data_IF_803890489993
#
_entry.id   IF_803890489993
#
_cell.length_a   1.000
_cell.length_b   1.000
_cell.length_c   1.000
_cell.angle_alpha   90.00
_cell.angle_beta   90.00
_cell.angle_gamma   90.00
#
_symmetry.space_group_name_H-M   'P 1'
#
loop_
_entity.id
_entity.type
_entity.pdbx_description
1 polymer ?
#
# COMPACT_ATOMS: atom_id res chain seq x y z
N UNK A 1 -38.65 17.48 -33.16
CA UNK A 1 -37.62 16.43 -32.91
C UNK A 1 -36.27 16.63 -32.15
N UNK A 2 -35.81 17.47 -32.70
CA UNK A 2 -34.48 17.49 -31.94
C UNK A 2 -34.56 17.72 -30.39
N UNK A 3 -35.36 18.57 -29.71
CA UNK A 3 -35.70 18.83 -28.06
C UNK A 3 -35.99 17.62 -27.94
N UNK A 4 -37.01 16.67 -28.42
CA UNK A 4 -37.44 15.40 -27.64
C UNK A 4 -36.12 14.34 -27.58
N UNK A 5 -35.35 14.42 -28.73
CA UNK A 5 -34.36 13.24 -27.94
C UNK A 5 -33.60 13.88 -27.47
N UNK A 6 -32.90 15.17 -26.94
CA UNK A 6 -32.49 15.42 -26.47
C UNK A 6 -32.54 15.59 -24.88
N UNK A 7 -33.87 15.58 -24.64
CA UNK A 7 -34.31 15.15 -23.52
C UNK A 7 -34.58 13.53 -23.37
N UNK A 8 -35.19 12.56 -23.96
CA UNK A 8 -35.12 11.53 -23.86
C UNK A 8 -33.04 10.93 -23.40
N UNK A 9 -32.11 11.62 -23.95
CA UNK A 9 -30.78 11.61 -23.93
C UNK A 9 -30.26 11.62 -22.65
N UNK A 10 -31.08 12.31 -22.25
CA UNK A 10 -30.67 13.10 -20.77
C UNK A 10 -31.04 11.99 -19.16
N UNK A 11 -32.42 12.23 -20.11
CA UNK A 11 -33.05 11.31 -19.26
C UNK A 11 -32.70 9.78 -19.00
N UNK A 12 -31.89 9.04 -19.93
CA UNK A 12 -31.36 7.78 -19.83
C UNK A 12 -30.05 8.41 -19.18
N UNK A 13 -29.25 9.16 -19.46
CA UNK A 13 -28.26 9.52 -19.13
C UNK A 13 -28.38 9.73 -17.00
N UNK A 14 -29.31 10.33 -16.97
CA UNK A 14 -29.55 10.82 -15.36
C UNK A 14 -29.91 9.05 -14.79
N UNK A 15 -30.92 8.16 -15.51
CA UNK A 15 -31.61 7.03 -15.32
C UNK A 15 -29.58 6.21 -14.70
N UNK A 16 -28.90 6.08 -15.94
CA UNK A 16 -27.77 5.52 -16.08
C UNK A 16 -26.90 5.64 -14.70
N UNK A 17 -26.68 7.08 -14.18
CA UNK A 17 -25.68 7.18 -13.57
C UNK A 17 -26.61 7.13 -12.06
N UNK A 18 -27.74 7.25 -12.00
CA UNK A 18 -28.50 6.87 -10.51
C UNK A 18 -28.84 5.41 -10.53
N UNK A 19 -28.98 4.92 -11.42
CA UNK A 19 -29.45 3.38 -11.27
C UNK A 19 -29.01 2.16 -11.78
N UNK A 20 -27.94 2.71 -12.74
CA UNK A 20 -27.17 1.27 -13.41
C UNK A 20 -26.16 0.46 -12.25
N UNK A 21 -26.14 -0.88 -12.06
CA UNK A 21 -25.15 -1.15 -11.02
C UNK A 21 -23.69 -1.14 -10.76
N UNK A 22 -23.52 -0.96 -9.46
CA UNK A 22 -22.01 -0.39 -9.65
C UNK A 22 -21.29 -1.96 -8.76
N UNK A 23 -19.95 -1.70 -8.83
CA UNK A 23 -19.69 -2.97 -8.13
C UNK A 23 -19.24 -2.81 -6.52
N UNK A 24 -18.83 -1.80 -6.04
CA UNK A 24 -19.07 -1.27 -4.92
C UNK A 24 -20.25 -0.89 -4.31
N UNK A 25 -20.92 -0.95 -2.93
CA UNK A 25 -21.84 -1.05 -1.99
C UNK A 25 -20.93 -0.12 -0.79
N UNK A 26 -20.73 1.87 -1.32
CA UNK A 26 -20.30 2.39 0.10
C UNK A 26 -21.24 2.84 1.06
N UNK A 27 -20.30 2.58 1.98
CA UNK A 27 -20.39 2.51 3.36
C UNK A 27 -20.28 4.15 3.89
N UNK A 28 -21.27 4.88 4.74
CA UNK A 28 -20.15 6.52 5.16
C UNK A 28 -19.62 6.30 6.60
N UNK A 29 -18.73 7.20 6.20
CA UNK A 29 -17.60 7.00 7.42
C UNK A 29 -17.46 8.95 7.41
N UNK A 30 -17.42 9.03 8.94
CA UNK A 30 -16.94 10.57 8.83
C UNK A 30 -15.51 11.15 8.29
N UNK A 31 -14.85 11.22 7.09
CA UNK A 31 -13.66 11.80 7.29
C UNK A 31 -13.40 12.98 7.98
N UNK A 32 -12.12 12.81 8.31
CA UNK A 32 -11.80 14.24 9.29
C UNK A 32 -11.53 15.30 8.05
N UNK A 33 -11.53 16.61 8.53
CA UNK A 33 -11.08 17.67 7.62
C UNK A 33 -9.33 17.42 7.64
N UNK A 34 -9.18 17.85 6.03
CA UNK A 34 -7.71 17.11 5.68
C UNK A 34 -6.88 18.39 6.64
N UNK A 35 -5.94 17.93 7.22
CA UNK A 35 -4.76 18.80 8.29
C UNK A 35 -4.27 20.29 7.29
N UNK A 36 -4.23 19.90 5.63
CA UNK A 36 -2.89 20.69 5.21
C UNK A 36 -1.15 19.94 5.44
N UNK A 37 -0.79 20.37 4.26
CA UNK A 37 0.87 20.90 4.79
C UNK A 37 0.99 21.43 5.70
N UNK A 38 1.02 21.32 6.86
CA UNK A 38 1.31 22.02 8.23
C UNK A 38 2.25 21.21 9.29
N UNK A 39 2.29 21.75 10.16
CA UNK A 39 3.32 21.61 11.38
C UNK A 39 4.40 20.81 10.60
N UNK A 40 4.83 19.46 11.34
CA UNK A 40 5.52 18.34 11.19
C UNK A 40 5.53 18.24 9.31
N UNK A 41 4.69 18.25 8.74
CA UNK A 41 4.21 18.25 7.11
C UNK A 41 4.24 19.18 6.81
N UNK A 42 4.52 20.63 7.02
CA UNK A 42 5.03 21.78 6.54
C UNK A 42 6.16 21.46 4.94
N UNK A 43 5.19 22.20 3.95
CA UNK A 43 5.64 22.01 2.52
C UNK A 43 6.94 22.35 2.93
N UNK A 44 7.75 21.53 1.48
CA UNK A 44 9.51 21.77 1.36
C UNK A 44 9.71 20.68 0.28
N UNK A 45 10.64 20.97 -0.29
CA UNK A 45 11.33 19.99 -1.50
C UNK A 45 12.53 19.44 -1.50
N UNK A 46 12.52 18.82 0.01
CA UNK A 46 13.69 18.10 0.35
C UNK A 46 13.74 16.55 -0.49
N UNK A 47 12.61 15.87 -0.78
CA UNK A 47 12.61 14.91 -2.21
C UNK A 47 12.91 15.35 -3.28
N UNK A 48 12.39 16.88 -3.78
CA UNK A 48 13.14 17.11 -5.21
C UNK A 48 14.43 17.00 -5.54
N UNK A 49 14.93 16.58 -6.76
CA UNK A 49 16.09 16.30 -7.57
C UNK A 49 16.32 14.82 -6.57
N UNK A 50 15.74 13.61 -7.26
CA UNK A 50 16.58 12.61 -6.69
C UNK A 50 17.48 12.11 -7.91
N UNK A 51 18.69 11.34 -7.74
CA UNK A 51 19.55 10.69 -8.62
C UNK A 51 18.97 9.17 -9.09
N UNK A 52 19.03 9.11 -9.85
CA UNK A 52 18.37 8.17 -10.27
C UNK A 52 19.38 7.01 -11.27
N UNK A 53 18.52 5.38 -10.29
CA UNK A 53 19.38 4.47 -10.83
C UNK A 53 18.39 3.62 -12.21
N UNK A 54 18.68 3.42 -13.25
CA UNK A 54 17.90 2.80 -14.69
C UNK A 54 17.76 1.63 -14.14
N UNK A 55 16.49 1.32 -14.59
CA UNK A 55 15.54 -0.16 -14.07
C UNK A 55 15.48 -0.84 -15.86
N UNK A 56 15.96 -0.47 -16.29
CA UNK A 56 15.57 -0.39 -17.60
C UNK A 56 14.34 -0.45 -18.82
N UNK A 57 13.67 -1.60 -19.35
CA UNK A 57 12.15 -1.19 -19.76
C UNK A 57 11.14 -1.87 -18.73
N UNK A 58 11.68 -1.91 -17.49
CA UNK A 58 10.87 -1.74 -16.09
C UNK A 58 10.47 -0.30 -15.56
N UNK A 59 9.41 -0.50 -14.78
CA UNK A 59 9.00 0.65 -14.22
C UNK A 59 7.93 0.27 -12.69
N UNK A 60 8.24 0.95 -12.36
CA UNK A 60 7.39 1.50 -10.50
C UNK A 60 7.69 0.06 -9.83
N UNK A 61 9.15 0.63 -9.39
CA UNK A 61 9.49 -0.27 -8.32
C UNK A 61 8.98 0.10 -6.92
N UNK A 62 7.62 -0.57 -6.88
CA UNK A 62 6.31 -0.41 -5.97
C UNK A 62 7.37 -0.76 -4.37
N UNK A 63 8.21 -1.61 -4.62
CA UNK A 63 8.94 -2.13 -2.87
C UNK A 63 10.36 -2.52 -3.28
N UNK A 64 11.06 -1.67 -2.62
CA UNK A 64 12.71 -1.59 -2.78
C UNK A 64 13.39 -2.06 -1.24
N UNK A 65 14.16 -3.36 -1.06
CA UNK A 65 14.84 -3.65 0.16
C UNK A 65 16.11 -4.50 -0.15
N UNK A 66 17.38 -4.70 0.58
CA UNK A 66 18.12 -5.12 0.79
C UNK A 66 18.16 -6.41 1.39
N UNK A 67 18.61 -7.44 0.39
CA UNK A 67 18.60 -9.17 1.18
C UNK A 67 19.99 -9.32 1.98
N UNK A 68 20.09 -10.34 2.57
CA UNK A 68 21.43 -10.52 3.22
C UNK A 68 22.58 -10.36 2.54
N UNK A 69 22.93 -10.94 1.47
CA UNK A 69 23.15 -11.43 0.18
C UNK A 69 24.16 -9.66 0.55
N UNK A 70 23.19 -8.66 0.95
CA UNK A 70 23.70 -6.85 0.80
C UNK A 70 23.20 -6.92 -0.59
N UNK A 71 22.35 -7.29 -1.52
CA UNK A 71 22.23 -6.74 -2.53
C UNK A 71 20.89 -5.99 -2.69
N UNK A 72 20.71 -4.90 -3.79
CA UNK A 72 19.25 -4.17 -3.93
C UNK A 72 18.48 -5.29 -4.58
N UNK A 73 17.46 -5.03 -4.13
CA UNK A 73 15.74 -6.35 -5.01
C UNK A 73 14.77 -5.30 -4.90
N UNK A 74 13.97 -5.03 -5.96
CA UNK A 74 13.10 -4.76 -6.18
C UNK A 74 12.06 -5.09 -7.14
N UNK A 75 10.91 -4.72 -6.72
CA UNK A 75 9.37 -5.34 -7.26
C UNK A 75 9.14 -4.67 -8.37
N UNK A 76 8.78 -4.92 -9.54
CA UNK A 76 8.13 -4.00 -10.48
C UNK A 76 6.79 -4.45 -11.09
N UNK A 77 6.29 -3.18 -11.86
CA UNK A 77 5.02 -3.11 -12.65
C UNK A 77 4.71 -4.64 -12.71
N UNK A 78 5.49 -5.09 -13.77
CA UNK A 78 5.52 -6.07 -14.58
C UNK A 78 5.16 -7.69 -13.74
N UNK A 79 5.53 -7.82 -12.39
CA UNK A 79 5.99 -9.07 -11.93
C UNK A 79 7.02 -9.67 -11.89
N UNK A 80 8.34 -8.60 -12.62
CA UNK A 80 9.67 -9.18 -12.18
C UNK A 80 10.07 -8.31 -11.01
N UNK A 81 11.06 -9.48 -10.53
CA UNK A 81 11.48 -9.70 -9.27
C UNK A 81 13.24 -9.09 -10.04
N UNK A 82 13.90 -7.81 -9.64
CA UNK A 82 15.02 -7.23 -10.31
C UNK A 82 16.22 -7.24 -8.95
N UNK A 83 17.22 -7.88 -9.15
CA UNK A 83 18.42 -7.91 -7.89
C UNK A 83 19.46 -7.34 -8.12
N UNK A 84 20.19 -6.55 -7.94
CA UNK A 84 21.42 -5.63 -8.42
C UNK A 84 22.25 -4.93 -7.21
N UNK A 85 23.26 -4.41 -7.25
CA UNK A 85 24.24 -3.53 -6.79
C UNK A 85 23.38 -2.40 -6.39
N UNK A 86 23.82 -1.77 -5.12
CA UNK A 86 23.00 -0.25 -4.32
C UNK A 86 23.57 0.92 -5.83
N UNK A 87 23.92 0.63 -6.12
CA UNK A 87 24.03 1.88 -7.49
C UNK A 87 23.05 0.90 -8.64
N UNK A 88 22.73 0.22 -8.72
CA UNK A 88 21.88 -0.72 -10.02
C UNK A 88 22.65 -1.47 -11.21
N UNK A 89 24.44 -1.58 -10.91
CA UNK A 89 25.26 -2.15 -11.38
C UNK A 89 24.42 -3.62 -11.37
N UNK A 90 25.34 -4.64 -12.29
CA UNK A 90 25.13 -6.32 -12.40
C UNK A 90 23.53 -6.02 -11.71
N UNK A 91 22.38 -5.63 -12.60
CA UNK A 91 21.17 -5.52 -12.25
C UNK A 91 20.58 -7.14 -12.92
N UNK A 92 19.97 -7.86 -12.77
CA UNK A 92 19.53 -9.36 -13.82
C UNK A 92 17.87 -9.58 -12.63
N UNK A 93 17.47 -10.37 -13.23
CA UNK A 93 16.03 -10.81 -12.94
C UNK A 93 16.22 -11.66 -12.09
N UNK A 94 16.04 -11.56 -11.15
CA UNK A 94 16.11 -12.88 -9.81
C UNK A 94 14.93 -14.01 -10.33
N UNK A 95 13.63 -13.56 -10.52
CA UNK A 95 11.89 -13.91 -10.36
C UNK A 95 11.53 -13.70 -11.38
N UNK A 96 10.41 -14.16 -11.60
CA UNK A 96 8.83 -13.44 -12.73
C UNK A 96 7.86 -14.06 -11.96
N UNK A 97 6.95 -13.52 -11.13
CA UNK A 97 5.85 -14.45 -10.00
C UNK A 97 4.33 -14.61 -11.05
N UNK A 98 4.22 -13.87 -12.15
CA UNK A 98 3.48 -13.91 -13.39
C UNK A 98 1.99 -13.26 -12.39
N UNK A 99 2.61 -12.87 -11.69
CA UNK A 99 1.61 -12.09 -10.98
C UNK A 99 2.00 -10.35 -10.22
N UNK A 100 2.11 -9.68 -9.05
CA UNK A 100 2.31 -8.70 -8.79
C UNK A 100 2.78 -8.63 -7.48
N UNK A 101 3.63 -8.50 -6.86
CA UNK A 101 4.28 -8.15 -5.40
C UNK A 101 4.33 -7.08 -5.39
N UNK A 102 3.69 -6.81 -4.07
CA UNK A 102 4.13 -5.37 -3.63
C UNK A 102 4.33 -5.00 -2.17
N UNK A 103 5.27 -6.01 -1.23
CA UNK A 103 6.40 -5.86 -0.56
C UNK A 103 6.45 -7.60 -0.62
N UNK A 104 7.84 -7.26 0.25
CA UNK A 104 8.68 -8.60 0.41
C UNK A 104 9.18 -8.63 1.49
N UNK A 105 9.94 -8.87 2.45
CA UNK A 105 11.14 -9.23 3.35
C UNK A 105 12.11 -10.55 3.25
N UNK A 106 12.57 -11.02 3.95
CA UNK A 106 13.62 -12.34 3.71
C UNK A 106 13.74 -12.66 5.32
N UNK A 107 13.87 -14.07 5.11
CA UNK A 107 13.99 -15.16 6.26
C UNK A 107 15.26 -15.19 6.32
N UNK A 108 16.05 -15.74 7.45
CA UNK A 108 17.01 -16.27 7.90
C UNK A 108 17.36 -17.17 6.51
N UNK A 109 17.14 -17.73 5.96
CA UNK A 109 17.84 -18.39 5.06
C UNK A 109 17.85 -18.03 3.62
N UNK A 110 17.33 -16.40 3.72
CA UNK A 110 17.24 -15.38 2.61
C UNK A 110 16.31 -15.86 1.18
N UNK A 111 15.85 -16.57 1.99
CA UNK A 111 14.24 -16.32 0.99
C UNK A 111 14.07 -15.09 1.05
N UNK A 112 13.08 -14.66 -0.05
CA UNK A 112 12.35 -13.67 -0.39
C UNK A 112 10.68 -13.81 0.10
N UNK A 113 10.13 -13.45 0.71
CA UNK A 113 8.56 -13.75 1.60
C UNK A 113 7.86 -12.64 0.63
N UNK A 114 6.98 -12.72 -0.39
CA UNK A 114 6.14 -12.02 -0.79
C UNK A 114 5.22 -11.76 -0.89
N UNK A 115 4.57 -10.76 -0.80
CA UNK A 115 3.16 -10.36 -1.25
C UNK A 115 2.55 -10.22 -2.35
N UNK A 116 2.18 -11.27 -3.31
CA UNK A 116 1.54 -10.76 -4.15
C UNK A 116 0.27 -10.98 -4.59
N UNK A 117 -0.38 -9.76 -4.70
CA UNK A 117 -1.67 -9.31 -4.91
C UNK A 117 -2.83 -10.35 -6.06
N UNK A 118 -1.76 -11.06 -6.35
CA UNK A 118 -2.71 -12.04 -7.45
C UNK A 118 -2.69 -13.38 -6.66
N UNK A 119 -1.86 -13.39 -6.23
CA UNK A 119 -1.39 -15.27 -6.01
C UNK A 119 -1.80 -15.12 -4.03
N UNK A 120 -1.69 -14.51 -3.22
CA UNK A 120 -1.12 -14.69 -1.90
C UNK A 120 0.30 -14.34 -1.15
N UNK A 121 0.55 -15.26 -0.19
CA UNK A 121 2.12 -15.45 0.47
C UNK A 121 2.87 -16.24 -0.45
N UNK A 122 3.87 -15.83 -0.88
CA UNK A 122 4.69 -16.47 -2.22
C UNK A 122 6.24 -16.48 -0.77
N UNK A 123 7.19 -17.47 -1.43
CA UNK A 123 8.62 -17.85 -0.69
C UNK A 123 9.23 -17.99 -2.54
N UNK A 124 10.16 -17.60 -2.00
CA UNK A 124 11.17 -17.45 -4.05
C UNK A 124 12.91 -17.65 -3.12
N UNK A 125 13.26 -18.07 -3.95
CA UNK A 125 14.47 -18.76 -3.81
C UNK A 125 15.45 -18.03 -3.87
N UNK A 126 16.78 -18.10 -3.62
CA UNK A 126 18.29 -17.60 -4.14
C UNK A 126 18.24 -17.72 -5.31
N UNK A 127 17.65 -18.97 -5.63
CA UNK A 127 17.92 -19.17 -7.30
C UNK A 127 16.61 -18.99 -8.17
N UNK A 128 15.65 -18.35 -7.57
CA UNK A 128 14.72 -17.73 -8.32
C UNK A 128 13.32 -18.53 -8.36
N UNK A 129 13.02 -19.60 -7.93
CA UNK A 129 12.21 -20.36 -7.75
C UNK A 129 11.06 -19.95 -6.80
N UNK A 130 9.93 -19.81 -7.60
CA UNK A 130 8.60 -19.93 -6.78
C UNK A 130 7.94 -20.96 -6.23
N UNK A 131 7.37 -20.31 -4.74
CA UNK A 131 6.63 -21.29 -4.29
C UNK A 131 5.43 -20.55 -3.37
N UNK A 132 4.41 -21.30 -3.49
CA UNK A 132 3.03 -20.64 -2.76
C UNK A 132 3.11 -21.33 -1.10
N UNK A 133 2.43 -20.47 -0.38
CA UNK A 133 3.11 -20.83 0.61
C UNK A 133 1.42 -20.38 1.54
N UNK A 134 0.74 -19.30 0.86
CA UNK A 134 -0.25 -19.46 1.61
C UNK A 134 -1.44 -18.51 0.94
N UNK A 135 -2.37 -18.54 0.09
CA UNK A 135 -3.52 -18.50 -0.48
C UNK A 135 -5.45 -17.86 0.02
N UNK A 136 -5.08 -19.09 1.29
CA UNK A 136 -6.23 -18.77 2.01
C UNK A 136 -5.52 -19.04 3.45
N UNK A 137 -6.84 -18.33 4.39
CA UNK A 137 -6.65 -18.42 6.09
C UNK A 137 -7.41 -19.60 6.01
N UNK A 138 -8.25 -20.30 5.81
CA UNK A 138 -8.96 -21.28 5.76
C UNK A 138 -10.05 -21.74 4.79
N UNK A 139 -11.18 -22.49 4.49
CA UNK A 139 -12.00 -23.43 3.54
C UNK A 139 -12.76 -22.05 3.59
N UNK A 140 -13.20 -21.80 2.17
CA UNK A 140 -13.96 -20.29 1.96
C UNK A 140 -13.56 -18.85 2.43
N UNK A 141 -12.18 -19.18 2.62
CA UNK A 141 -11.61 -17.66 3.34
C UNK A 141 -10.38 -17.37 2.40
N UNK A 142 -10.48 -17.41 1.25
CA UNK A 142 -9.27 -16.47 0.66
C UNK A 142 -8.27 -15.36 0.60
N UNK A 143 -7.22 -15.31 0.81
CA UNK A 143 -6.52 -14.27 0.48
C UNK A 143 -6.41 -13.42 -0.84
N UNK A 144 -6.97 -12.05 -1.00
CA UNK A 144 -7.95 -11.80 -1.96
C UNK A 144 -6.42 -10.76 -2.67
N UNK A 145 -5.60 -10.02 -1.91
CA UNK A 145 -5.18 -8.90 -2.21
C UNK A 145 -4.05 -9.02 -1.31
N UNK A 146 -2.72 -9.97 -0.89
CA UNK A 146 -2.02 -9.46 -0.37
C UNK A 146 -0.89 -8.60 -1.13
N UNK A 147 -0.44 -7.77 0.16
CA UNK A 147 0.21 -6.47 0.02
C UNK A 147 1.48 -6.13 0.79
N UNK A 148 1.78 -5.86 1.31
CA UNK A 148 2.95 -5.81 2.33
C UNK A 148 3.47 -7.23 3.24
N UNK A 149 5.20 -7.35 3.44
CA UNK A 149 5.44 -8.59 4.79
C UNK A 149 6.01 -8.22 5.29
N UNK A 150 6.56 -8.73 6.31
CA UNK A 150 7.32 -8.27 7.30
C UNK A 150 7.51 -9.75 8.10
N UNK A 151 8.99 -10.59 8.44
CA UNK A 151 9.52 -11.34 8.84
C UNK A 151 9.82 -11.00 10.31
N UNK A 152 8.65 -12.12 11.39
CA UNK A 152 9.75 -11.62 12.49
C UNK A 152 10.74 -12.56 12.76
N UNK A 153 11.51 -12.29 14.09
CA UNK A 153 12.79 -12.90 14.48
C UNK A 153 12.73 -14.33 14.73
N UNK A 154 10.97 -14.72 14.87
CA UNK A 154 10.83 -16.31 15.53
C UNK A 154 10.82 -17.12 13.92
N UNK A 155 10.54 -16.59 12.79
CA UNK A 155 10.12 -16.28 11.28
C UNK A 155 8.75 -16.37 10.99
N UNK A 156 7.64 -15.99 11.98
CA UNK A 156 6.42 -15.83 11.36
C UNK A 156 6.54 -14.75 10.60
N UNK A 157 5.94 -14.86 10.00
CA UNK A 157 5.30 -14.35 8.74
C UNK A 157 4.23 -13.41 8.57
N UNK A 158 4.19 -11.90 9.24
CA UNK A 158 2.83 -10.91 9.35
C UNK A 158 3.28 -10.50 7.31
N UNK A 159 1.43 -10.38 7.31
CA UNK A 159 1.20 -10.01 5.77
C UNK A 159 0.13 -9.07 6.04
N UNK A 160 -0.36 -8.28 5.09
CA UNK A 160 -1.55 -7.47 4.76
C UNK A 160 -2.14 -8.36 3.51
N UNK A 161 -3.36 -8.25 3.97
CA UNK A 161 -4.63 -8.86 2.88
C UNK A 161 -5.31 -7.65 2.83
N UNK A 162 -5.10 -7.00 1.79
CA UNK A 162 -5.98 -5.38 1.53
C UNK A 162 -7.49 -5.18 1.38
N UNK A 163 -7.78 -6.61 0.74
CA UNK A 163 -9.34 -6.15 0.73
C UNK A 163 -9.79 -7.63 0.77
N UNK A 164 -11.13 -7.88 1.59
CA UNK A 164 -11.70 -9.75 1.46
C UNK A 164 -12.84 -9.40 0.36
N UNK A 165 -13.02 -8.02 -0.61
CA UNK A 165 -13.68 -7.92 -1.51
C UNK A 165 -13.08 -8.12 -2.94
N UNK A 166 -12.41 -6.79 -3.13
CA UNK A 166 -12.00 -6.33 -4.14
C UNK A 166 -10.56 -7.05 -4.69
N UNK A 167 -10.57 -8.32 -4.90
CA UNK A 167 -9.53 -9.04 -5.50
C UNK A 167 -8.72 -8.71 -7.11
N UNK A 168 -7.40 -8.02 -6.77
CA UNK A 168 -6.79 -7.41 -8.38
C UNK A 168 -6.98 -8.16 -9.52
N UNK A 169 -7.06 -9.57 -8.95
CA UNK A 169 -7.20 -10.75 -10.68
C UNK A 169 -8.56 -10.64 -11.02
N UNK A 170 -9.38 -10.23 -10.81
CA UNK A 170 -11.10 -9.60 -11.13
C UNK A 170 -11.20 -8.16 -11.25
N UNK A 171 -10.38 -7.47 -10.40
CA UNK A 171 -11.06 -5.79 -10.94
C UNK A 171 -10.36 -5.09 -11.82
N UNK A 172 -9.94 -5.15 -12.35
CA UNK A 172 -9.02 -4.55 -13.60
C UNK A 172 -7.56 -4.38 -13.01
N UNK A 173 -6.72 -4.95 -12.11
CA UNK A 173 -5.23 -5.04 -11.48
C UNK A 173 -5.31 -3.79 -10.24
N UNK A 174 -4.42 -4.36 -9.67
CA UNK A 174 -4.24 -3.48 -8.06
C UNK A 174 -4.83 -1.88 -8.18
N UNK A 175 -4.46 -1.07 -8.85
CA UNK A 175 -5.00 -0.05 -8.86
C UNK A 175 -6.46 0.49 -8.28
N UNK A 176 -7.50 -0.13 -9.90
CA UNK A 176 -8.62 -0.24 -9.75
C UNK A 176 -8.95 -1.63 -8.45
N UNK A 177 -8.57 -2.14 -8.10
CA UNK A 177 -8.52 -3.03 -6.99
C UNK A 177 -8.76 -1.89 -5.61
N UNK A 178 -7.58 -1.24 -5.48
CA UNK A 178 -7.44 -0.07 -4.60
C UNK A 178 -8.75 0.84 -4.21
N UNK A 179 -8.59 1.38 -5.60
CA UNK A 179 -9.88 2.79 -5.72
C UNK A 179 -11.42 2.03 -5.30
N UNK A 180 -11.61 0.96 -5.74
CA UNK A 180 -12.86 0.47 -5.18
C UNK A 180 -13.49 -0.18 -3.96
N UNK A 181 -11.78 -0.57 -3.10
CA UNK A 181 -12.14 -0.71 -1.73
C UNK A 181 -12.12 0.85 -0.54
N UNK A 182 -11.48 1.55 -1.24
CA UNK A 182 -11.61 2.88 -0.66
C UNK A 182 -12.41 3.77 -0.52
N UNK A 183 -12.99 3.55 -2.06
CA UNK A 183 -14.32 4.59 -2.31
C UNK A 183 -15.26 3.57 -1.16
N UNK A 184 -15.60 1.94 -1.41
CA UNK A 184 -16.56 1.56 -0.80
C UNK A 184 -16.28 1.77 1.04
N UNK A 185 -15.30 1.71 1.65
CA UNK A 185 -15.09 1.81 2.88
C UNK A 185 -16.02 0.76 3.90
N UNK A 186 -16.24 -0.30 3.67
CA UNK A 186 -17.06 -1.47 3.98
C UNK A 186 -15.86 -1.82 5.61
N UNK A 187 -14.25 -1.29 5.20
CA UNK A 187 -13.11 -2.13 6.19
C UNK A 187 -13.07 -3.03 6.31
N UNK A 188 -12.46 -4.22 5.14
CA UNK A 188 -12.93 -5.52 4.91
C UNK A 188 -11.08 -6.10 4.82
N UNK A 189 -10.31 -5.13 5.53
CA UNK A 189 -8.86 -5.68 5.02
C UNK A 189 -8.36 -5.98 6.45
N UNK A 190 -7.10 -6.95 6.60
CA UNK A 190 -7.08 -7.77 7.16
C UNK A 190 -5.22 -7.46 7.73
N UNK A 191 -5.25 -8.12 8.49
CA UNK A 191 -3.66 -8.46 9.09
C UNK A 191 -3.63 -9.85 9.59
N UNK A 192 -2.80 -10.29 8.58
CA UNK A 192 -2.56 -12.37 8.58
C UNK A 192 -1.06 -12.75 9.44
N UNK A 193 -1.26 -13.54 10.12
CA UNK A 193 0.72 -14.59 10.33
C UNK A 193 0.30 -15.64 9.73
N UNK A 194 1.48 -15.68 9.18
CA UNK A 194 1.51 -17.11 8.93
C UNK A 194 2.98 -17.73 9.49
N UNK A 195 2.83 -18.81 10.04
CA UNK A 195 3.20 -19.98 10.79
C UNK A 195 4.17 -20.67 9.93
N UNK A 196 5.39 -20.75 9.45
CA UNK A 196 6.31 -20.98 8.53
C UNK A 196 6.74 -23.11 9.42
N UNK A 197 6.18 -23.62 9.96
CA UNK A 197 6.58 -24.45 10.83
C UNK A 197 5.05 -25.33 10.55
N UNK A 198 3.87 -24.62 11.00
CA UNK A 198 1.89 -25.15 10.87
C UNK A 198 2.28 -25.30 9.23
N UNK A 199 2.67 -24.59 9.10
CA UNK A 199 2.36 -23.68 7.94
C UNK A 199 0.47 -23.30 7.42
N UNK A 200 0.03 -22.83 8.71
CA UNK A 200 -1.14 -22.62 9.01
C UNK A 200 -1.34 -20.51 8.59
N UNK A 201 -1.85 -20.25 8.59
CA UNK A 201 -2.23 -18.45 8.30
C UNK A 201 -4.15 -18.26 9.18
N UNK A 202 -3.66 -17.33 10.11
CA UNK A 202 -4.99 -17.11 11.12
C UNK A 202 -4.41 -15.50 11.23
N UNK A 203 -5.75 -14.46 11.22
CA UNK A 203 -5.81 -13.30 11.50
C UNK A 203 -5.30 -12.91 12.68
N UNK A 204 -4.54 -11.82 12.52
CA UNK A 204 -3.72 -10.74 13.94
C UNK A 204 -5.09 -9.58 14.11
N UNK A 205 -5.55 -9.41 13.17
CA UNK A 205 -6.73 -7.94 13.12
C UNK A 205 -7.10 -7.87 11.80
N UNK A 206 -8.21 -7.63 12.16
CA UNK A 206 -9.18 -6.96 11.03
C UNK A 206 -9.73 -5.42 11.17
N UNK A 207 -10.78 -5.51 10.16
CA UNK A 207 -11.18 -3.75 9.68
C UNK A 207 -10.83 -2.69 9.39
N UNK A 208 -9.41 -2.97 8.72
CA UNK A 208 -9.36 -1.90 7.77
C UNK A 208 -10.14 -1.58 6.66
N UNK A 209 -10.07 -0.34 6.51
CA UNK A 209 -10.04 0.45 4.87
C UNK A 209 -8.86 0.46 4.12
N UNK A 210 -8.79 -0.48 3.46
CA UNK A 210 -7.45 -0.81 2.76
C UNK A 210 -6.24 -0.99 3.34
N UNK A 211 -5.66 -2.48 4.39
CA UNK A 211 -4.33 -2.38 4.90
C UNK A 211 -2.92 -2.67 3.91
N UNK A 212 -2.08 -1.86 4.40
CA UNK A 212 -1.42 -1.47 3.13
C UNK A 212 -0.05 -2.20 3.70
N UNK A 213 0.87 -1.22 4.11
CA UNK A 213 2.10 -1.34 4.89
C UNK A 213 2.16 -1.73 6.10
N UNK A 214 3.18 -2.80 6.49
CA UNK A 214 3.03 -3.42 7.26
C UNK A 214 4.55 -3.45 7.66
N UNK A 215 4.74 -2.55 8.81
CA UNK A 215 6.40 -3.15 10.13
C UNK A 215 6.25 -3.05 11.36
N UNK A 216 7.44 -4.33 11.65
CA UNK A 216 7.04 -4.95 13.10
C UNK A 216 8.40 -3.73 13.82
N UNK A 217 7.76 -3.94 15.27
CA UNK A 217 8.52 -3.32 16.38
C UNK A 217 9.90 -3.72 16.43
N UNK A 218 10.89 -2.77 17.26
CA UNK A 218 12.25 -3.00 17.64
C UNK A 218 12.68 -4.56 17.99
N UNK A 219 11.56 -4.57 19.63
CA UNK A 219 11.31 -5.45 20.45
C UNK A 219 10.25 -6.69 19.46
N UNK A 220 9.88 -6.96 18.12
CA UNK A 220 8.99 -7.98 17.95
C UNK A 220 7.81 -7.98 18.38
N UNK A 221 7.43 -7.24 19.43
CA UNK A 221 5.91 -7.21 20.15
C UNK A 221 4.93 -6.22 19.19
N UNK A 222 4.89 -5.56 18.34
CA UNK A 222 4.26 -4.79 17.85
C UNK A 222 4.63 -4.74 16.52
N UNK A 223 2.88 -4.16 15.48
CA UNK A 223 2.68 -4.27 14.47
C UNK A 223 2.61 -2.83 13.97
N UNK A 224 3.18 -2.39 13.25
CA UNK A 224 2.47 -0.82 12.50
C UNK A 224 1.73 -1.19 11.31
N UNK A 225 0.62 -0.47 11.28
CA UNK A 225 -0.37 -0.90 9.94
C UNK A 225 -0.87 0.78 9.11
N UNK A 226 -0.35 0.55 7.95
CA UNK A 226 -0.91 1.86 7.45
C UNK A 226 -2.47 1.05 6.98
N UNK A 227 -3.46 2.11 7.10
CA UNK A 227 -4.86 2.15 6.60
C UNK A 227 -4.97 3.09 5.58
N UNK A 228 -4.61 2.51 4.59
CA UNK A 228 -4.85 3.85 3.50
C UNK A 228 -6.10 4.44 3.41
N UNK A 229 -7.16 3.68 2.98
CA UNK A 229 -8.38 4.39 3.24
C UNK A 229 -9.15 5.56 4.24
N UNK A 230 -8.33 5.58 5.46
CA UNK A 230 -8.97 6.23 6.25
C UNK A 230 -7.40 7.12 6.92
N UNK A 231 -6.29 7.41 6.05
CA UNK A 231 -5.54 8.19 6.04
C UNK A 231 -4.66 8.01 7.63
N UNK A 232 -4.45 7.17 8.53
CA UNK A 232 -3.94 6.71 9.32
C UNK A 232 -3.12 5.28 9.54
N UNK A 233 -1.73 5.05 10.62
CA UNK A 233 -1.45 4.63 10.92
C UNK A 233 -1.66 3.59 12.02
N UNK A 234 -2.03 2.53 12.40
CA UNK A 234 -2.22 1.75 13.62
C UNK A 234 -0.89 1.22 14.42
N UNK A 235 -1.06 1.18 15.76
CA UNK A 235 -0.05 0.18 16.80
C UNK A 235 -0.73 -1.01 17.03
N UNK A 236 -0.52 -2.03 17.08
CA UNK A 236 -1.28 -3.25 16.86
C UNK A 236 0.11 -4.27 18.14
N UNK A 237 -0.77 -5.06 19.00
CA UNK A 237 -0.20 -6.26 19.68
C UNK A 237 0.02 -7.30 18.49
N UNK A 238 1.26 -8.00 18.02
CA UNK A 238 1.76 -8.99 16.95
C UNK A 238 1.03 -10.25 17.52
N UNK A 239 0.73 -10.44 18.71
CA UNK A 239 0.41 -11.64 19.74
C UNK A 239 -1.26 -11.70 19.56
N UNK A 240 -1.83 -10.75 19.12
CA UNK A 240 -3.42 -9.98 18.67
C UNK A 240 -3.68 -11.60 17.80
N UNK A 241 -4.83 -11.86 18.39
CA UNK A 241 -5.40 -12.93 17.28
C UNK A 241 -7.37 -12.65 17.22
N UNK A 242 -7.45 -12.28 16.17
CA UNK A 242 -8.61 -12.24 15.60
C UNK A 242 -9.04 -10.76 16.01
N UNK A 243 -8.59 -9.87 16.40
CA UNK A 243 -8.98 -8.46 16.67
C UNK A 243 -9.68 -7.65 15.52
N UNK A 244 -11.27 -7.05 15.83
CA UNK A 244 -11.53 -5.83 15.10
C UNK A 244 -11.29 -4.84 15.36
N UNK A 245 -10.48 -3.95 14.51
CA UNK A 245 -10.01 -2.47 14.66
C UNK A 245 -11.04 -1.48 14.85
N UNK A 246 -12.32 -1.93 14.42
CA UNK A 246 -13.63 -1.33 14.43
C UNK A 246 -14.25 -1.19 15.74
N UNK A 247 -13.58 -2.13 16.28
CA UNK A 247 -14.33 -1.75 17.86
C UNK A 247 -13.00 -1.40 19.03
N UNK A 248 -13.23 -0.53 19.66
CA UNK A 248 -12.03 -0.70 20.92
C UNK A 248 -11.52 -1.57 21.73
N UNK A 249 -10.32 -2.00 21.85
CA UNK A 249 -9.49 -2.99 22.45
C UNK A 249 -7.64 -1.98 23.01
N UNK A 250 -7.82 -3.04 23.76
CA UNK A 250 -6.35 -2.79 24.49
C UNK A 250 -5.23 -2.77 23.63
N UNK A 251 -5.31 -3.99 22.88
CA UNK A 251 -4.76 -4.73 21.46
C UNK A 251 -3.89 -3.50 20.31
N UNK A 252 -5.33 -2.47 20.19
CA UNK A 252 -4.83 -2.11 19.17
C UNK A 252 -5.22 -0.53 19.17
N UNK A 253 -4.51 0.53 18.76
CA UNK A 253 -4.43 1.80 18.92
C UNK A 253 -4.36 2.86 17.49
N UNK A 254 -4.85 3.48 17.26
CA UNK A 254 -4.23 4.90 15.75
C UNK A 254 -2.93 5.65 16.65
N UNK A 255 -2.45 5.12 16.02
CA UNK A 255 -0.84 5.88 16.19
C UNK A 255 -0.46 7.64 15.33
N UNK A 256 -0.97 7.24 14.17
CA UNK A 256 -0.63 8.26 13.48
C UNK A 256 -2.36 8.74 13.08
N UNK A 257 -3.09 9.68 12.89
CA UNK A 257 -4.67 10.28 12.64
C UNK A 257 -4.26 11.33 11.20
N UNK A 258 -5.78 11.17 10.79
CA UNK A 258 -5.91 12.34 9.59
C UNK A 258 -4.82 12.33 9.01
N UNK A 259 -4.05 11.62 8.46
CA UNK A 259 -2.43 12.04 7.42
C UNK A 259 -2.46 13.35 6.38
N UNK A 260 -1.92 13.42 5.85
CA UNK A 260 -2.32 14.58 4.60
C UNK A 260 -2.20 13.92 3.15
N UNK A 261 -2.32 12.81 3.13
CA UNK A 261 -2.02 11.66 2.31
C UNK A 261 -2.44 10.48 2.14
N UNK A 262 -2.55 9.82 1.32
CA UNK A 262 -2.87 8.63 1.61
C UNK A 262 -1.72 6.95 2.06
N UNK A 263 -1.71 6.56 3.24
CA UNK A 263 -0.17 6.27 3.86
C UNK A 263 -0.22 4.67 2.99
N UNK A 264 1.09 3.84 2.66
CA UNK A 264 1.53 3.43 1.67
C UNK A 264 2.40 2.23 2.78
N UNK A 265 3.63 1.88 2.02
CA UNK A 265 4.79 1.25 2.84
C UNK A 265 4.96 1.73 3.99
N UNK A 266 5.09 0.89 4.68
CA UNK A 266 6.08 0.85 6.22
C UNK A 266 7.19 0.41 5.98
N UNK A 267 8.53 0.89 6.21
CA UNK A 267 9.68 0.56 6.11
C UNK A 267 10.54 0.70 7.23
N UNK A 268 11.62 -0.30 7.81
CA UNK A 268 12.37 -0.35 9.08
C UNK A 268 13.43 0.89 8.48
N UNK A 269 13.55 2.04 9.46
CA UNK A 269 15.08 2.62 8.66
C UNK A 269 15.94 2.44 9.91
N UNK A 270 16.81 3.22 9.78
CA UNK A 270 18.07 3.59 10.94
C UNK A 270 17.76 3.80 12.24
N UNK A 271 18.68 3.53 13.44
CA UNK A 271 17.88 4.55 14.74
C UNK A 271 16.69 4.80 15.13
N UNK A 272 15.61 2.98 14.77
CA UNK A 272 14.47 2.95 15.03
C UNK A 272 13.25 3.49 14.46
N UNK A 273 14.27 4.12 13.46
CA UNK A 273 12.97 4.74 12.11
C UNK A 273 11.85 4.01 11.31
N UNK A 274 10.88 4.62 11.42
CA UNK A 274 9.65 3.66 10.22
C UNK A 274 9.49 4.69 9.17
N UNK A 275 9.84 4.23 7.82
CA UNK A 275 9.53 5.27 7.00
C UNK A 275 8.11 4.75 5.91
N UNK A 276 7.58 5.87 5.87
CA UNK A 276 6.10 5.88 6.00
C UNK A 276 5.77 7.00 4.10
N UNK A 277 5.58 5.99 2.86
CA UNK A 277 5.12 6.26 1.69
C UNK A 277 3.75 7.31 1.52
N UNK A 278 3.59 8.53 1.48
CA UNK A 278 2.15 8.71 0.78
C UNK A 278 2.31 8.91 -0.51
N UNK A 279 1.25 8.13 -1.08
CA UNK A 279 0.96 7.67 -2.97
C UNK A 279 0.38 9.10 -3.07
N UNK A 280 -0.59 10.07 -2.55
CA UNK A 280 -1.40 11.20 -3.12
C UNK A 280 -1.36 12.23 -1.42
N UNK A 281 -1.71 13.33 -2.10
CA UNK A 281 -2.24 14.41 -1.34
C UNK A 281 -3.41 14.00 -1.10
N UNK A 282 -4.47 14.08 -0.10
CA UNK A 282 -6.00 14.11 -0.06
C UNK A 282 -6.84 14.35 -0.91
N UNK A 283 -7.77 13.91 -1.53
CA UNK A 283 -8.49 15.16 -2.21
C UNK A 283 -9.69 15.85 -1.44
N UNK A 284 -10.24 17.02 -1.30
CA UNK A 284 -11.21 17.20 -0.39
C UNK A 284 -12.69 17.57 -0.96
N UNK A 285 -13.03 17.30 -2.05
CA UNK A 285 -14.17 16.66 -2.81
C UNK A 285 -14.16 15.28 -2.77
N UNK A 286 -13.26 14.55 -2.63
CA UNK A 286 -13.25 12.98 -2.67
C UNK A 286 -13.80 12.68 -0.86
N UNK A 287 -13.53 13.74 -0.17
CA UNK A 287 -13.63 13.63 1.40
C UNK A 287 -15.12 14.21 2.22
N UNK A 288 -15.37 14.85 0.92
CA UNK A 288 -16.70 15.78 1.73
C UNK A 288 -17.84 14.68 0.57
N UNK A 289 -17.32 13.82 0.08
CA UNK A 289 -18.68 12.24 -0.38
C UNK A 289 -18.53 11.09 0.67
N UNK A 290 -17.84 11.53 1.45
CA UNK A 290 -17.17 10.72 2.61
C UNK A 290 -18.79 9.68 3.33
N UNK A 291 -19.47 10.77 3.71
CA UNK A 291 -20.66 10.58 4.18
C UNK A 291 -21.94 10.05 3.20
N UNK A 292 -21.64 10.38 2.00
CA UNK A 292 -22.99 9.98 0.95
C UNK A 292 -22.80 9.09 0.14
N UNK A 293 -23.16 7.99 0.62
CA UNK A 293 -23.03 6.35 -0.13
C UNK A 293 -23.45 6.65 -1.78
N UNK A 294 -24.41 7.37 -2.03
CA UNK A 294 -25.12 7.68 -3.39
C UNK A 294 -24.56 8.63 -4.37
N UNK A 295 -24.09 9.53 -3.58
CA UNK A 295 -22.88 10.30 -4.97
C UNK A 295 -21.62 9.29 -4.81
N UNK A 296 -21.25 8.62 -3.65
CA UNK A 296 -20.01 7.84 -4.44
C UNK A 296 -20.61 6.66 -5.25
N UNK A 297 -21.75 6.37 -5.27
CA UNK A 297 -22.07 5.01 -6.66
C UNK A 297 -22.01 6.42 -8.04
N UNK A 298 -22.69 7.16 -7.78
CA UNK A 298 -22.28 8.47 -8.84
C UNK A 298 -21.24 8.13 -9.58
N UNK A 299 -19.99 8.69 -8.63
CA UNK A 299 -18.77 8.87 -9.48
C UNK A 299 -18.23 7.66 -10.19
N UNK A 300 -18.98 6.95 -9.31
CA UNK A 300 -18.05 5.11 -10.09
C UNK A 300 -18.62 4.99 -11.44
N UNK A 301 -19.92 5.59 -11.94
CA UNK A 301 -20.28 5.58 -13.20
C UNK A 301 -19.63 6.62 -14.27
N UNK A 302 -19.10 8.09 -13.58
CA UNK A 302 -18.46 8.96 -14.44
C UNK A 302 -17.27 7.94 -14.81
N UNK A 303 -16.91 8.68 -16.43
CA UNK A 303 -15.91 8.86 -16.98
C UNK A 303 -14.75 9.10 -15.76
N UNK A 304 -13.73 8.36 -15.90
CA UNK A 304 -12.22 8.63 -15.18
C UNK A 304 -11.76 9.89 -15.64
N UNK A 305 -11.96 10.15 -16.96
CA UNK A 305 -11.20 11.60 -17.30
C UNK A 305 -11.57 12.78 -16.46
N UNK A 306 -13.39 12.76 -16.21
CA UNK A 306 -13.75 13.70 -15.48
C UNK A 306 -13.61 13.77 -13.88
N UNK A 307 -12.70 12.88 -13.23
CA UNK A 307 -12.71 12.65 -11.79
C UNK A 307 -11.60 13.65 -11.56
N UNK A 308 -11.62 14.48 -10.38
CA UNK A 308 -10.32 15.01 -10.29
C UNK A 308 -9.13 14.36 -9.40
N UNK A 309 -8.13 13.47 -10.36
CA UNK A 309 -7.27 12.74 -9.98
C UNK A 309 -5.87 13.56 -8.55
N UNK A 310 -6.20 14.76 -8.76
CA UNK A 310 -5.35 15.60 -8.09
C UNK A 310 -3.90 15.57 -8.49
N UNK A 311 -3.35 16.38 -8.36
CA UNK A 311 -1.45 16.25 -8.95
C UNK A 311 -0.47 15.25 -7.95
N UNK A 312 0.31 14.76 -9.01
CA UNK A 312 1.43 14.14 -8.31
C UNK A 312 2.34 15.00 -7.68
N UNK A 313 2.85 14.32 -6.42
CA UNK A 313 3.08 14.63 -5.25
C UNK A 313 3.57 13.67 -4.48
N UNK A 314 5.35 13.61 -4.49
CA UNK A 314 5.83 13.14 -4.06
C UNK A 314 6.52 13.28 -2.40
N UNK A 315 6.01 12.15 -1.72
CA UNK A 315 6.03 12.55 0.07
C UNK A 315 6.38 11.08 0.82
N UNK A 316 7.46 10.88 1.37
CA UNK A 316 7.95 10.23 2.37
C UNK A 316 7.67 10.86 3.62
N UNK A 317 8.05 10.40 4.69
CA UNK A 317 8.26 10.93 6.11
C UNK A 317 8.34 9.55 6.51
N UNK A 318 9.02 9.89 8.09
CA UNK A 318 10.04 8.60 9.33
C UNK A 318 8.68 9.13 10.38
N UNK A 319 8.70 8.13 11.48
CA UNK A 319 8.35 8.24 12.20
C UNK A 319 9.40 7.39 13.62
N UNK A 320 9.14 7.62 14.87
CA UNK A 320 9.81 6.81 15.90
C UNK A 320 8.68 5.64 15.90
N UNK A 321 8.68 4.70 17.09
CA UNK A 321 7.65 4.09 17.60
C UNK A 321 6.73 4.62 18.02
N UNK A 322 7.31 5.70 18.84
CA UNK A 322 5.73 6.60 19.16
C UNK A 322 5.09 7.44 18.27
N UNK A 323 4.94 7.32 17.43
CA UNK A 323 3.80 8.12 15.76
C UNK A 323 4.53 9.68 16.13
N UNK A 324 5.87 10.01 16.35
CA UNK A 324 6.62 10.96 16.29
C UNK A 324 7.46 10.96 14.86
N UNK A 325 6.77 12.01 13.88
CA UNK A 325 7.21 12.59 12.91
C UNK A 325 9.26 13.24 12.91
N UNK A 326 10.05 12.67 12.61
CA UNK A 326 11.18 12.43 12.93
C UNK A 326 11.73 13.32 11.50
N UNK A 327 11.96 12.72 10.62
CA UNK A 327 12.17 13.54 9.15
C UNK A 327 10.40 13.24 8.10
N UNK A 328 10.55 14.42 7.49
CA UNK A 328 9.53 14.53 6.40
C UNK A 328 10.29 15.09 5.05
N UNK A 329 10.17 14.39 4.33
CA UNK A 329 10.34 15.14 2.37
C UNK A 329 9.29 14.90 1.40
N UNK A 330 9.81 16.00 0.74
CA UNK A 330 8.35 16.14 -0.27
C UNK A 330 9.07 16.61 -1.33
N UNK A 331 8.23 16.23 -2.47
CA UNK A 331 8.36 16.93 -4.29
C UNK A 331 6.88 17.29 -4.58
N UNK A 332 6.39 18.21 -4.20
CA UNK A 332 5.34 19.16 -4.73
C UNK A 332 4.96 19.46 -5.53
N UNK A 333 6.07 18.91 -7.11
CA UNK A 333 5.89 19.21 -8.20
C UNK A 333 5.46 17.59 -8.74
N UNK A 334 5.98 16.43 -8.26
CA UNK A 334 5.81 15.37 -7.90
C UNK A 334 6.34 14.78 -9.60
N UNK A 335 7.84 15.21 -9.51
CA UNK A 335 8.49 15.17 -10.47
C UNK A 335 9.14 13.46 -10.61
N UNK A 336 8.94 12.93 -8.96
CA UNK A 336 9.17 11.07 -8.73
C UNK A 336 7.70 11.02 -8.12
N UNK A 337 6.80 10.25 -9.63
CA UNK A 337 5.47 9.93 -9.33
C UNK A 337 5.76 9.19 -7.83
N UNK A 338 4.33 9.33 -7.41
CA UNK A 338 3.85 8.47 -6.58
C UNK A 338 4.29 7.45 -5.56
N UNK A 339 4.59 8.38 -4.60
CA UNK A 339 5.82 7.66 -3.92
C UNK A 339 5.05 6.26 -2.80
N UNK A 340 5.78 5.06 -2.53
CA UNK A 340 4.85 4.17 -2.21
C UNK A 340 5.55 4.62 -0.95
N UNK A 341 7.09 4.75 -0.70
CA UNK A 341 7.48 4.26 0.90
C UNK A 341 8.82 4.79 0.37
N UNK A 342 10.26 4.23 1.44
CA UNK A 342 11.47 4.39 1.14
C UNK A 342 12.69 3.73 2.40
N UNK A 343 13.35 3.19 1.37
CA UNK A 343 14.66 2.54 2.14
C UNK A 343 15.88 3.13 2.50
N UNK A 344 15.83 2.88 3.66
CA UNK A 344 17.37 3.55 4.46
C UNK A 344 18.79 2.99 4.58
N UNK A 345 19.72 3.27 3.89
CA UNK A 345 21.02 2.69 4.18
C UNK A 345 21.59 3.50 4.80
N UNK A 346 23.06 3.44 5.48
CA UNK A 346 23.48 4.66 6.17
C UNK A 346 24.38 5.29 4.58
N UNK A 347 24.28 5.17 3.71
CA UNK A 347 24.72 5.95 2.36
C UNK A 347 23.60 6.60 1.90
N UNK A 348 22.52 5.96 1.66
CA UNK A 348 21.31 6.36 0.75
C UNK A 348 19.88 6.00 1.04
N UNK A 349 19.10 7.47 1.02
CA UNK A 349 17.11 6.74 1.21
C UNK A 349 17.04 6.77 -0.53
N UNK A 350 16.68 5.53 -0.51
CA UNK A 350 15.75 5.00 -1.92
C UNK A 350 14.24 4.95 -1.77
N UNK A 351 13.80 5.82 -2.96
CA UNK A 351 12.49 5.92 -3.21
C UNK A 351 11.51 5.00 -3.94
N UNK A 352 10.68 4.45 -3.34
CA UNK A 352 9.82 3.24 -3.65
C UNK A 352 8.89 4.16 -4.92
N UNK A 353 8.32 3.12 -5.43
CA UNK A 353 6.79 4.22 -6.52
C UNK A 353 6.21 3.17 -7.30
N UNK A 354 4.53 3.80 -7.54
CA UNK A 354 4.23 2.71 -8.21
C UNK A 354 4.25 2.96 -9.75
N UNK A 355 4.84 3.75 -10.04
CA UNK A 355 5.02 3.98 -11.75
C UNK A 355 6.30 4.93 -11.78
N UNK A 356 7.62 5.35 -11.17
CA UNK A 356 8.54 5.63 -11.38
C UNK A 356 9.62 4.80 -12.34
N UNK A 357 10.01 5.70 -13.93
CA UNK A 357 10.75 4.97 -14.82
C UNK A 357 12.21 3.97 -14.06
N UNK A 358 12.19 4.46 -13.04
CA UNK A 358 13.90 4.80 -12.16
C UNK A 358 13.86 4.39 -10.83
N UNK A 359 14.61 3.95 -10.56
CA UNK A 359 14.89 3.93 -8.93
C UNK A 359 15.15 5.18 -8.26
N UNK A 360 14.90 6.16 -7.61
CA UNK A 360 15.16 7.41 -7.00
C UNK A 360 15.57 7.67 -5.75
N UNK A 361 17.20 8.10 -5.79
CA UNK A 361 17.58 7.73 -4.23
C UNK A 361 18.14 9.34 -3.79
N UNK A 362 18.53 9.88 -2.69
CA UNK A 362 19.05 10.81 -1.89
C UNK A 362 20.67 10.03 -1.40
N UNK A 363 21.49 10.91 -0.92
CA UNK A 363 22.64 10.79 -0.18
C UNK A 363 22.50 11.01 1.47
N UNK A 364 22.90 10.13 1.88
CA UNK A 364 22.31 9.99 3.89
C UNK A 364 23.95 10.16 4.16
#
# INVERSE_FOLDING_TARGET
>A
MLAAAVAVIATAAVAYLCLWPVPAEPVAWAAPRPPGYVGPHAANTRLAQLHRIDIGSEFGPEHIAFGPDGKLYAAMTSGTLLRMDADGSRREVLASTGGRVLGFDFDAQGRMLAADAMKGLLAIGVDGKVELLADSVGPGDPIRYANSVVVAPDGTVYFTDASARFAPSRWGGTYEASVLDIIEQAATGRVLAHDPVAHGTRVVAQGFSFANGIALSADGHSLFVAETGRYRVWKLDAAARGIDVRHATPQARVLLDNLPGYPDNLMRGRGGRIWVGLFKPRNPAADSLAERPFLRKVLLRLPRAWLPLGKPHGHVFAIDEDGRVVEDLQDPDGTYPETTGATETAQRLYIHSLHAPAIGWLAR
#
